data_IF_243304859652
#
_entry.id   IF_243304859652
#
_cell.length_a   1.000
_cell.length_b   1.000
_cell.length_c   1.000
_cell.angle_alpha   90.00
_cell.angle_beta   90.00
_cell.angle_gamma   90.00
#
_symmetry.space_group_name_H-M   'P 1'
#
loop_
_entity.id
_entity.type
_entity.pdbx_description
1 polymer ?
#
# COMPACT_ATOMS: atom_id res chain seq x y z
N UNK A 1 -2.82 -2.77 -16.25
CA UNK A 1 -1.38 -3.93 -16.41
C UNK A 1 -0.08 -2.77 -17.15
N UNK A 2 0.85 -2.68 -16.35
CA UNK A 2 2.06 -2.24 -16.02
C UNK A 2 3.22 -2.60 -17.48
N UNK A 3 3.28 -1.39 -17.94
CA UNK A 3 3.90 -1.87 -19.59
C UNK A 3 5.60 -2.01 -18.51
N UNK A 4 6.44 -2.74 -19.30
CA UNK A 4 7.23 -2.95 -18.97
C UNK A 4 8.23 -2.06 -19.56
N UNK A 5 8.87 -1.20 -18.77
CA UNK A 5 9.82 -0.06 -18.66
C UNK A 5 10.94 -0.20 -17.43
N UNK A 6 11.92 0.94 -17.64
CA UNK A 6 13.19 0.88 -16.73
C UNK A 6 12.28 1.58 -15.49
N UNK A 7 11.13 2.67 -15.69
CA UNK A 7 10.38 3.20 -14.45
C UNK A 7 9.79 1.91 -13.79
N UNK A 8 9.30 1.53 -14.99
CA UNK A 8 8.35 0.25 -13.99
C UNK A 8 9.21 -0.75 -13.42
N UNK A 9 9.96 -1.46 -13.66
CA UNK A 9 11.57 -2.04 -12.79
C UNK A 9 11.57 -1.35 -11.87
N UNK A 10 12.25 -0.08 -11.49
CA UNK A 10 12.34 0.39 -10.91
C UNK A 10 11.61 0.57 -9.71
N UNK A 11 10.05 0.86 -9.72
CA UNK A 11 9.13 0.84 -8.99
C UNK A 11 8.60 -0.58 -8.09
N UNK A 12 8.88 -1.43 -9.42
CA UNK A 12 8.93 -2.66 -8.79
C UNK A 12 9.95 -3.51 -7.29
N UNK A 13 11.45 -2.80 -8.15
CA UNK A 13 12.23 -2.99 -6.84
C UNK A 13 12.52 -2.47 -5.90
N UNK A 14 11.90 -1.06 -5.97
CA UNK A 14 11.38 -0.45 -4.45
C UNK A 14 10.82 -0.92 -3.59
N UNK A 15 9.67 -1.25 -4.55
CA UNK A 15 8.04 -1.71 -3.50
C UNK A 15 8.79 -3.39 -3.19
N UNK A 16 9.63 -3.64 -3.54
CA UNK A 16 10.21 -5.53 -3.21
C UNK A 16 10.73 -5.10 -1.51
N UNK A 17 11.83 -4.00 -1.81
CA UNK A 17 12.59 -3.23 -0.54
C UNK A 17 12.05 -2.97 0.40
N UNK A 18 10.57 -2.24 -0.03
CA UNK A 18 9.96 -1.10 1.23
C UNK A 18 9.11 -2.15 2.17
N UNK A 19 8.70 -3.01 1.28
CA UNK A 19 8.02 -4.28 2.05
C UNK A 19 8.54 -4.55 3.19
N UNK A 20 10.03 -5.30 3.14
CA UNK A 20 10.62 -6.07 3.62
C UNK A 20 10.76 -5.59 5.09
N UNK A 21 9.93 -6.59 6.23
CA UNK A 21 10.10 -6.11 7.67
C UNK A 21 9.39 -4.59 7.61
N UNK A 22 8.46 -4.60 7.16
CA UNK A 22 7.52 -3.75 7.44
C UNK A 22 5.74 -4.24 7.13
N UNK A 23 5.28 -4.61 8.51
CA UNK A 23 3.87 -4.91 8.32
C UNK A 23 2.47 -3.60 7.65
N UNK A 24 3.00 -2.26 7.57
CA UNK A 24 2.50 -1.28 7.14
C UNK A 24 2.71 -1.00 5.62
N UNK A 25 3.42 -1.82 4.67
CA UNK A 25 3.32 -1.59 3.42
C UNK A 25 3.76 -2.86 2.74
N UNK A 26 2.43 -2.80 1.78
CA UNK A 26 1.60 -4.16 0.93
C UNK A 26 2.70 -4.88 0.52
N UNK A 27 2.49 -6.29 0.80
CA UNK A 27 3.55 -7.15 0.62
C UNK A 27 3.58 -7.22 -0.99
N UNK A 28 5.05 -7.30 -1.87
CA UNK A 28 4.94 -7.99 -3.02
C UNK A 28 5.35 -9.56 -3.13
N UNK A 29 4.17 -10.07 -3.30
CA UNK A 29 3.97 -11.73 -3.16
C UNK A 29 4.97 -12.37 -4.54
N UNK A 30 4.75 -11.74 -5.35
CA UNK A 30 5.44 -12.37 -6.90
C UNK A 30 5.84 -11.35 -7.71
N UNK A 31 6.65 -11.14 -8.84
CA UNK A 31 6.63 -10.46 -10.14
C UNK A 31 6.52 -11.56 -11.79
N UNK A 32 5.89 -11.35 -12.37
CA UNK A 32 5.69 -12.47 -13.91
C UNK A 32 6.14 -11.19 -14.35
N UNK A 33 7.24 -11.46 -15.37
CA UNK A 33 7.14 -10.93 -16.85
C UNK A 33 6.26 -11.65 -17.88
N UNK A 34 5.67 -10.92 -18.86
CA UNK A 34 4.59 -11.78 -20.06
C UNK A 34 4.31 -10.72 -21.07
N UNK A 35 4.18 -11.41 -21.99
CA UNK A 35 3.50 -10.88 -23.02
C UNK A 35 1.59 -10.61 -23.14
N UNK A 36 1.24 -9.15 -22.94
CA UNK A 36 -0.41 -8.71 -23.05
C UNK A 36 -0.41 -7.67 -23.96
N UNK A 37 -0.94 -8.08 -25.23
CA UNK A 37 -1.75 -7.14 -26.14
C UNK A 37 -0.13 -6.87 -26.73
N UNK A 38 0.91 -8.05 -27.47
CA UNK A 38 1.72 -7.81 -27.89
C UNK A 38 2.52 -6.92 -27.64
N UNK A 39 2.43 -6.35 -26.10
CA UNK A 39 3.35 -5.38 -25.17
C UNK A 39 4.01 -6.00 -24.03
N UNK A 40 5.13 -5.65 -23.84
CA UNK A 40 6.05 -6.92 -22.49
C UNK A 40 5.51 -5.75 -21.14
N UNK A 41 4.90 -6.39 -20.48
CA UNK A 41 4.42 -6.22 -19.09
C UNK A 41 4.34 -6.77 -17.80
N UNK A 42 4.79 -5.79 -16.58
CA UNK A 42 4.95 -6.69 -15.34
C UNK A 42 3.73 -6.35 -14.42
N UNK A 43 3.85 -8.15 -14.59
CA UNK A 43 2.16 -8.35 -13.47
C UNK A 43 3.20 -8.56 -12.00
N UNK A 44 2.57 -7.72 -11.34
CA UNK A 44 2.85 -7.62 -9.91
C UNK A 44 1.72 -8.63 -9.01
N UNK A 45 1.98 -9.12 -8.04
CA UNK A 45 1.51 -10.46 -7.37
C UNK A 45 1.30 -9.75 -6.09
N UNK A 46 0.48 -9.24 -5.31
CA UNK A 46 0.64 -8.53 -4.32
C UNK A 46 -0.31 -8.97 -2.92
N UNK A 47 -0.31 -9.08 -1.56
CA UNK A 47 -1.16 -9.24 -0.67
C UNK A 47 -2.61 -8.69 -1.23
N UNK A 48 -3.63 -9.11 -0.52
CA UNK A 48 -4.94 -8.77 -1.04
C UNK A 48 -5.60 -7.23 0.01
N UNK A 49 -5.95 -5.98 -0.38
CA UNK A 49 -6.68 -4.96 0.73
C UNK A 49 -8.23 -5.81 0.33
N UNK A 50 -8.78 -5.90 1.36
CA UNK A 50 -10.16 -6.17 0.85
C UNK A 50 -10.87 -5.25 1.87
N UNK A 51 -10.41 -4.76 2.94
CA UNK A 51 -10.92 -3.54 3.57
C UNK A 51 -10.93 -2.22 2.86
N UNK A 52 -11.12 -1.75 1.75
CA UNK A 52 -10.69 -0.89 0.94
C UNK A 52 -10.09 0.36 1.37
N UNK A 53 -10.35 1.45 1.26
CA UNK A 53 -9.78 2.51 1.30
C UNK A 53 -9.91 3.11 2.86
N UNK A 54 -9.06 3.90 3.13
CA UNK A 54 -9.17 4.50 4.73
C UNK A 54 -10.43 5.55 4.75
N UNK A 55 -10.60 6.35 3.82
CA UNK A 55 -11.45 7.62 3.67
C UNK A 55 -12.96 7.23 3.25
N UNK A 56 -13.46 5.98 2.67
CA UNK A 56 -14.38 5.42 2.36
C UNK A 56 -14.55 4.61 3.75
N UNK A 57 -13.96 4.23 4.84
CA UNK A 57 -14.17 3.60 5.74
C UNK A 57 -14.86 4.29 6.76
N UNK A 58 -14.23 5.46 6.92
CA UNK A 58 -14.09 6.35 7.99
C UNK A 58 -15.62 7.16 7.79
N UNK A 59 -15.71 7.24 6.59
CA UNK A 59 -17.44 7.82 5.84
C UNK A 59 -18.04 7.01 5.97
N UNK A 60 -18.23 6.01 6.00
CA UNK A 60 -18.96 5.35 6.00
C UNK A 60 -19.79 4.39 7.33
N UNK A 61 -18.85 5.03 8.37
CA UNK A 61 -19.47 4.74 9.69
C UNK A 61 -20.65 5.46 10.48
N UNK A 62 -21.68 5.41 10.58
CA UNK A 62 -22.81 5.86 10.64
C UNK A 62 -23.06 5.29 12.45
N UNK A 63 -22.55 4.33 12.64
CA UNK A 63 -23.48 4.55 14.03
C UNK A 63 -22.47 5.01 15.05
N UNK A 64 -21.31 5.53 15.09
CA UNK A 64 -19.78 5.90 16.10
C UNK A 64 -18.91 6.53 15.66
N UNK A 65 -19.10 7.91 15.88
CA UNK A 65 -18.06 9.05 15.55
C UNK A 65 -16.73 8.92 15.70
N UNK A 66 -15.71 9.25 14.68
CA UNK A 66 -14.52 9.29 14.89
C UNK A 66 -13.76 9.63 15.70
N UNK A 67 -13.17 9.09 16.52
CA UNK A 67 -12.17 9.66 17.75
C UNK A 67 -10.70 10.13 17.16
N UNK A 68 -10.23 10.76 17.96
CA UNK A 68 -8.78 11.28 18.03
C UNK A 68 -7.57 10.49 18.14
N UNK A 69 -8.76 9.10 19.49
CA UNK A 69 -7.56 8.40 19.54
C UNK A 69 -7.29 7.06 18.32
N UNK A 70 -8.38 6.99 17.84
CA UNK A 70 -8.65 6.55 16.56
C UNK A 70 -7.58 7.04 15.30
N UNK A 71 -8.11 8.05 14.61
CA UNK A 71 -7.42 9.21 14.59
C UNK A 71 -5.25 8.79 14.57
N UNK A 72 -5.01 9.04 15.36
CA UNK A 72 -3.89 9.11 15.87
C UNK A 72 -3.07 7.73 15.91
N UNK A 73 -3.97 6.72 15.92
CA UNK A 73 -3.18 5.52 15.41
C UNK A 73 -2.84 5.23 14.50
N UNK A 74 -4.24 5.69 13.17
CA UNK A 74 -3.89 5.95 11.81
C UNK A 74 -2.58 6.35 11.47
N UNK A 75 -2.40 7.36 12.30
CA UNK A 75 -1.65 8.01 11.99
C UNK A 75 0.01 7.72 12.22
N UNK A 76 -0.19 7.38 13.31
CA UNK A 76 0.95 5.97 14.07
C UNK A 76 1.48 5.37 12.80
N UNK A 77 0.57 4.21 12.62
CA UNK A 77 1.10 3.38 11.54
C UNK A 77 1.42 4.15 10.67
N UNK A 78 1.08 5.21 9.47
CA UNK A 78 1.76 5.80 8.31
C UNK A 78 2.78 6.08 8.80
N UNK A 79 3.08 6.69 9.77
CA UNK A 79 4.53 7.19 10.19
C UNK A 79 5.62 6.30 10.24
N UNK A 80 4.88 4.97 10.97
CA UNK A 80 5.83 3.97 10.73
C UNK A 80 6.75 3.12 9.22
N UNK A 81 5.31 2.72 8.47
CA UNK A 81 5.81 2.69 7.22
C UNK A 81 6.71 4.06 6.38
N UNK A 82 6.25 5.26 6.74
CA UNK A 82 7.55 6.29 6.20
C UNK A 82 8.94 6.34 6.81
N UNK A 83 9.13 6.75 8.09
CA UNK A 83 9.87 5.91 8.99
C UNK A 83 10.99 4.91 8.14
N UNK A 84 10.37 3.90 8.51
CA UNK A 84 10.72 2.78 7.49
C UNK A 84 11.64 3.08 6.49
N UNK A 85 10.83 3.04 4.81
CA UNK A 85 11.42 3.64 4.20
C UNK A 85 12.29 4.53 4.18
N UNK A 86 12.19 5.71 4.83
CA UNK A 86 12.79 6.69 4.82
C UNK A 86 14.57 6.10 5.15
N UNK A 87 14.63 4.99 6.33
CA UNK A 87 15.69 4.62 7.14
C UNK A 87 16.45 4.12 5.70
N UNK A 88 15.63 3.55 4.68
CA UNK A 88 16.47 2.59 3.41
C UNK A 88 16.29 4.04 2.47
N UNK A 89 16.66 5.42 2.68
CA UNK A 89 17.11 6.66 1.80
C UNK A 89 15.94 6.09 0.70
N UNK A 90 14.68 5.84 0.66
CA UNK A 90 13.64 5.77 -0.08
C UNK A 90 12.51 7.27 0.41
N UNK A 91 11.83 7.61 -0.51
CA UNK A 91 10.79 8.60 -0.44
C UNK A 91 9.75 7.70 -1.27
N UNK A 92 8.30 7.73 -0.50
CA UNK A 92 7.09 7.43 -1.68
C UNK A 92 6.92 8.66 -2.31
N UNK A 93 6.45 9.95 -2.22
CA UNK A 93 6.48 10.83 -3.11
C UNK A 93 4.98 10.76 -3.21
N UNK A 94 4.12 9.89 -3.18
CA UNK A 94 3.06 9.50 -3.98
C UNK A 94 1.78 9.28 -2.87
N UNK A 95 2.46 10.04 -1.23
CA UNK A 95 1.41 9.69 -0.13
C UNK A 95 -0.29 9.76 -0.46
N UNK A 96 -1.23 9.51 -0.32
CA UNK A 96 -2.39 10.15 -0.42
C UNK A 96 -3.42 9.13 0.08
N UNK A 97 -4.79 9.44 0.43
CA UNK A 97 -6.03 8.96 0.22
C UNK A 97 -5.83 7.50 -0.14
N UNK A 98 -5.96 7.41 -1.14
CA UNK A 98 -6.25 6.21 -2.51
C UNK A 98 -5.39 5.24 -2.16
N UNK A 99 -4.11 5.68 -1.14
CA UNK A 99 -2.78 4.63 -1.08
C UNK A 99 -2.94 4.03 0.44
N UNK A 100 -3.73 4.07 1.14
CA UNK A 100 -4.27 3.98 2.47
C UNK A 100 -5.32 2.86 2.45
N UNK A 101 -4.95 1.62 2.12
CA UNK A 101 -5.85 0.40 2.47
C UNK A 101 -6.32 -0.29 3.63
N UNK A 102 -7.04 -1.18 3.90
CA UNK A 102 -7.48 -1.96 5.30
C UNK A 102 -7.12 -3.20 4.40
N UNK A 103 -6.17 -4.56 5.42
CA UNK A 103 -6.16 -5.50 4.76
C UNK A 103 -7.73 -6.57 4.73
N UNK A 104 -8.71 -5.95 5.61
CA UNK A 104 -9.76 -6.45 6.35
C UNK A 104 -11.01 -5.76 6.12
N UNK A 105 -12.15 -6.30 6.39
CA UNK A 105 -13.39 -5.51 7.10
C UNK A 105 -13.59 -5.30 8.21
N UNK A 106 -12.93 -6.32 8.94
CA UNK A 106 -12.93 -6.35 10.57
C UNK A 106 -12.45 -4.77 11.09
N UNK A 107 -13.43 -4.56 12.45
CA UNK A 107 -13.06 -3.30 12.93
C UNK A 107 -11.53 -3.05 13.70
N UNK A 108 -10.91 -4.35 13.60
CA UNK A 108 -9.80 -4.52 14.05
C UNK A 108 -8.41 -4.62 12.75
N UNK A 109 -9.14 -4.62 11.75
CA UNK A 109 -8.24 -4.99 11.11
C UNK A 109 -7.56 -3.43 10.67
N UNK A 110 -6.45 -3.60 10.89
CA UNK A 110 -5.54 -2.46 10.27
C UNK A 110 -3.84 -2.95 9.83
#
# INVERSE_FOLDING_TARGET
ILKDSDKARREVTLHKRACDGCDYIVKVLDVYENMYASNRCLLIVMECMEGGELFNRIRDRQDKPYTEREAANIILMIAKAVSHIHNMDMAHRDLKPENLLFTNTSDSAL
#
